data_IF_853615360673
#
_entry.id   IF_853615360673
#
_cell.length_a   1.000
_cell.length_b   1.000
_cell.length_c   1.000
_cell.angle_alpha   90.00
_cell.angle_beta   90.00
_cell.angle_gamma   90.00
#
_symmetry.space_group_name_H-M   'P 1'
#
loop_
_entity.id
_entity.type
_entity.pdbx_description
1 polymer ?
#
# COMPACT_ATOMS: atom_id res chain seq x y z
N UNK A 1 -8.39 7.81 13.69
CA UNK A 1 -7.11 7.84 13.66
C UNK A 1 -6.66 7.12 12.21
N UNK A 2 -5.73 8.01 11.58
CA UNK A 2 -5.04 7.28 10.26
C UNK A 2 -3.71 7.51 9.63
N UNK A 3 -2.90 6.94 9.28
CA UNK A 3 -1.53 7.02 9.19
C UNK A 3 -1.02 6.86 7.70
N UNK A 4 -0.64 7.57 7.02
CA UNK A 4 -0.17 7.93 5.77
C UNK A 4 1.67 7.80 5.70
N UNK A 5 1.99 7.02 4.72
CA UNK A 5 3.64 6.45 4.57
C UNK A 5 3.65 6.61 3.24
N UNK A 6 5.02 7.29 2.84
CA UNK A 6 5.46 7.09 1.78
C UNK A 6 6.96 6.28 1.31
N UNK A 7 6.35 5.62 -0.11
CA UNK A 7 7.54 4.70 -0.26
C UNK A 7 8.44 5.21 -1.32
N UNK A 8 9.60 5.46 -1.29
CA UNK A 8 10.20 6.12 -2.91
C UNK A 8 11.34 4.81 -3.31
N UNK A 9 10.83 4.30 -4.16
CA UNK A 9 12.14 2.96 -5.08
C UNK A 9 13.28 3.97 -5.49
N UNK A 10 14.16 3.20 -5.68
CA UNK A 10 15.64 3.08 -6.01
C UNK A 10 15.06 3.84 -7.48
N UNK A 11 14.31 4.10 -8.29
CA UNK A 11 14.11 4.45 -9.51
C UNK A 11 13.25 6.00 -9.29
N UNK A 12 13.24 6.05 -8.34
CA UNK A 12 12.24 7.30 -7.69
C UNK A 12 10.62 7.58 -8.06
N UNK A 13 10.47 6.53 -8.32
CA UNK A 13 8.81 6.22 -8.50
C UNK A 13 8.67 6.46 -7.08
N UNK A 14 7.16 7.10 -6.63
CA UNK A 14 7.04 7.48 -5.10
C UNK A 14 5.44 6.87 -5.33
N UNK A 15 5.16 5.93 -4.12
CA UNK A 15 4.23 5.71 -3.78
C UNK A 15 3.14 5.71 -2.17
N UNK A 16 2.19 5.67 -1.75
CA UNK A 16 1.52 6.03 -0.97
C UNK A 16 0.95 4.97 -0.20
N UNK A 17 0.68 4.16 0.58
CA UNK A 17 -0.02 3.75 1.96
C UNK A 17 -0.34 4.66 3.01
N UNK A 18 -1.97 4.02 3.17
CA UNK A 18 -2.49 4.70 4.77
C UNK A 18 -2.86 3.58 5.37
N UNK A 19 -2.24 3.44 6.67
CA UNK A 19 -3.23 2.56 7.66
C UNK A 19 -4.35 3.41 8.16
N UNK A 20 -5.64 2.93 8.52
CA UNK A 20 -6.74 3.75 9.05
C UNK A 20 -6.59 2.56 10.35
N UNK A 21 -8.07 3.13 11.34
CA UNK A 21 -8.18 3.37 12.38
C UNK A 21 -8.71 1.39 12.39
N UNK A 22 -9.27 0.64 13.44
CA UNK A 22 -9.95 -0.19 13.75
C UNK A 22 -11.20 0.11 13.05
N UNK A 23 -12.07 -0.73 11.94
CA UNK A 23 -13.29 -0.53 11.89
C UNK A 23 -14.00 -1.14 13.02
N UNK A 24 -15.61 -1.46 12.86
CA UNK A 24 -16.52 -1.86 13.53
C UNK A 24 -16.46 -3.82 14.07
N UNK A 25 -15.53 -4.35 13.08
CA UNK A 25 -14.97 -5.19 13.00
C UNK A 25 -13.90 -5.32 14.17
N UNK A 26 -13.18 -4.88 14.57
CA UNK A 26 -11.63 -4.88 15.57
C UNK A 26 -10.39 -5.11 14.44
N UNK A 27 -10.89 -4.67 12.98
CA UNK A 27 -10.02 -4.93 11.96
C UNK A 27 -9.26 -3.54 11.21
N UNK A 28 -8.13 -3.25 11.55
CA UNK A 28 -7.30 -2.33 10.86
C UNK A 28 -7.62 -1.96 9.46
N UNK A 29 -8.23 -1.10 8.86
CA UNK A 29 -8.10 -0.74 7.52
C UNK A 29 -6.66 -0.25 6.85
N UNK A 30 -6.26 -1.01 5.18
CA UNK A 30 -5.27 -0.20 4.77
C UNK A 30 -5.71 0.07 3.33
N UNK A 31 -4.83 0.93 2.78
CA UNK A 31 -5.43 1.49 1.75
C UNK A 31 -4.42 1.69 0.91
N UNK A 32 -3.69 1.90 -0.75
CA UNK A 32 -2.59 2.55 -1.33
C UNK A 32 -3.27 2.95 -2.21
N UNK A 33 -2.41 4.66 -2.91
CA UNK A 33 -2.97 5.37 -3.90
C UNK A 33 -2.75 4.69 -5.23
N UNK A 34 -2.46 3.16 -4.95
CA UNK A 34 -2.59 2.87 -6.56
C UNK A 34 -3.89 2.02 -6.58
N UNK A 35 -4.90 2.09 -5.29
CA UNK A 35 -6.39 1.45 -5.55
C UNK A 35 -6.14 0.27 -4.39
N UNK A 36 -4.90 -0.21 -4.17
CA UNK A 36 -5.08 -1.80 -3.49
C UNK A 36 -5.69 -1.28 -1.88
N UNK A 37 -6.64 -2.05 -1.25
CA UNK A 37 -6.90 -1.91 0.16
C UNK A 37 -7.03 -3.35 0.32
N UNK A 38 -7.42 -3.43 1.96
CA UNK A 38 -7.89 -4.57 2.61
C UNK A 38 -8.01 -4.12 4.32
N UNK A 39 -8.42 -5.38 4.98
CA UNK A 39 -8.19 -5.36 6.38
C UNK A 39 -6.83 -6.02 7.41
N UNK A 40 -6.77 -6.42 8.16
CA UNK A 40 -5.88 -6.58 9.07
C UNK A 40 -6.23 -6.62 10.95
N UNK A 41 -5.77 -7.51 11.20
CA UNK A 41 -6.57 -8.25 12.57
C UNK A 41 -5.39 -7.00 13.39
N UNK A 42 -4.43 -6.90 12.72
CA UNK A 42 -3.50 -5.97 13.88
C UNK A 42 -2.61 -4.56 12.98
N UNK A 43 -2.12 -3.26 13.43
CA UNK A 43 -1.67 -2.55 12.89
C UNK A 43 -0.10 -3.15 12.38
N UNK A 44 0.55 -3.89 13.17
CA UNK A 44 1.55 -4.06 12.39
C UNK A 44 1.47 -4.86 10.78
N UNK A 45 0.44 -5.82 11.09
CA UNK A 45 -0.52 -6.39 9.85
C UNK A 45 -0.40 -5.82 8.57
N UNK A 46 -1.54 -4.50 8.94
CA UNK A 46 -1.80 -3.52 8.02
C UNK A 46 -1.45 -2.63 7.25
N UNK A 47 -0.04 -2.25 8.26
CA UNK A 47 1.11 -1.99 7.81
C UNK A 47 1.96 -2.68 6.79
N UNK A 48 1.93 -4.16 6.83
CA UNK A 48 3.18 -4.95 6.71
C UNK A 48 2.14 -5.37 5.05
N UNK A 49 1.34 -5.44 5.10
CA UNK A 49 0.20 -6.35 4.01
C UNK A 49 0.10 -4.94 2.84
N UNK A 50 0.19 -3.78 3.23
CA UNK A 50 -0.13 -2.13 2.44
C UNK A 50 1.48 -2.12 2.01
N UNK A 51 2.48 -2.41 2.80
CA UNK A 51 3.69 -2.55 1.75
C UNK A 51 4.05 -2.96 1.36
N UNK A 52 3.76 -4.35 1.63
CA UNK A 52 3.81 -5.54 0.71
C UNK A 52 3.08 -5.48 -0.77
N UNK A 53 1.90 -5.33 -0.70
CA UNK A 53 1.12 -4.78 -2.12
C UNK A 53 1.29 -3.38 -2.68
N UNK A 54 1.71 -2.74 -2.08
CA UNK A 54 2.00 -1.38 -2.70
C UNK A 54 3.49 -1.39 -3.54
N UNK A 55 4.69 -2.67 -2.84
CA UNK A 55 5.64 -2.37 -3.70
C UNK A 55 5.65 -3.63 -4.76
N UNK A 56 4.63 -4.84 -5.01
CA UNK A 56 4.26 -5.50 -5.30
C UNK A 56 3.56 -4.45 -7.13
N UNK A 57 2.44 -3.77 -6.92
CA UNK A 57 1.64 -2.76 -7.57
C UNK A 57 2.98 -1.76 -8.32
N UNK A 58 4.06 -1.44 -7.37
CA UNK A 58 5.16 -0.59 -8.09
C UNK A 58 6.07 -1.41 -9.02
N UNK A 59 6.04 -2.78 -9.14
CA UNK A 59 6.64 -3.78 -9.38
C UNK A 59 5.73 -4.02 -10.96
N UNK A 60 4.57 -4.18 -10.89
CA UNK A 60 4.07 -4.35 -11.50
C UNK A 60 3.55 -3.42 -12.90
N UNK A 61 3.81 -2.33 -12.30
CA UNK A 61 3.79 -0.74 -12.96
C UNK A 61 5.25 -0.50 -13.84
N UNK A 62 6.25 -0.52 -13.07
CA UNK A 62 7.41 -0.50 -13.77
C UNK A 62 7.41 -1.55 -15.43
N UNK A 63 7.15 -2.64 -14.92
CA UNK A 63 7.14 -3.98 -15.96
C UNK A 63 6.03 -3.24 -17.41
N UNK A 64 4.74 -2.85 -16.96
CA UNK A 64 3.91 -1.98 -18.03
C UNK A 64 4.61 -0.99 -18.68
N UNK A 65 5.44 0.05 -17.94
CA UNK A 65 5.90 1.08 -18.39
C UNK A 65 6.91 0.66 -19.53
N UNK A 66 7.67 -0.72 -19.72
CA UNK A 66 8.68 -1.04 -20.40
C UNK A 66 8.08 -1.42 -21.44
N UNK A 67 6.59 -2.12 -21.87
CA UNK A 67 5.76 -2.55 -22.94
C UNK A 67 4.72 -1.58 -23.55
N UNK A 68 5.35 -0.60 -24.25
CA UNK A 68 4.59 0.78 -24.99
C UNK A 68 5.83 1.01 -26.11
N UNK A 69 6.02 0.20 -27.09
CA UNK A 69 6.77 0.54 -28.39
C UNK A 69 6.13 1.54 -29.31
#
# INVERSE_FOLDING_TARGET
>A
MSQSFTFIDVAGNQAQYTVHDRDQRNEFYWSTDHGDHGTAPSYAQAQERARTVLKASMAVRRRSNEVRW
#
